data_IF_565981514565
#
_entry.id   IF_565981514565
#
_cell.length_a   1.000
_cell.length_b   1.000
_cell.length_c   1.000
_cell.angle_alpha   90.00
_cell.angle_beta   90.00
_cell.angle_gamma   90.00
#
_symmetry.space_group_name_H-M   'P 1'
#
loop_
_entity.id
_entity.type
_entity.pdbx_description
1 polymer ?
#
# COMPACT_ATOMS: atom_id res chain seq x y z
N UNK A 1 2.66 23.06 16.55
CA UNK A 1 2.96 21.62 16.71
C UNK A 1 5.06 22.11 16.01
N UNK A 2 5.51 22.14 16.48
CA UNK A 2 6.92 22.84 16.19
C UNK A 2 7.47 21.71 15.00
N UNK A 3 8.74 21.86 14.41
CA UNK A 3 9.02 21.02 13.55
C UNK A 3 9.67 19.90 14.00
N UNK A 4 10.49 19.82 15.20
CA UNK A 4 11.29 18.58 15.72
C UNK A 4 10.25 17.77 16.80
N UNK A 5 9.13 18.16 16.85
CA UNK A 5 7.80 17.38 17.73
C UNK A 5 7.29 17.13 16.46
N UNK A 6 7.03 17.19 15.38
CA UNK A 6 6.62 16.88 14.19
C UNK A 6 7.20 15.64 13.33
N UNK A 7 8.76 15.69 13.61
CA UNK A 7 9.85 14.69 13.37
C UNK A 7 9.80 13.84 14.16
N UNK A 8 9.47 13.91 15.24
CA UNK A 8 9.48 12.80 17.32
C UNK A 8 7.95 12.08 16.12
N UNK A 9 7.10 12.94 16.51
CA UNK A 9 5.53 12.32 16.09
C UNK A 9 6.08 11.37 14.49
N UNK A 10 6.38 11.74 13.66
CA UNK A 10 6.83 10.75 12.63
C UNK A 10 7.48 9.42 12.66
N UNK A 11 9.04 9.41 13.04
CA UNK A 11 9.27 9.03 13.45
C UNK A 11 8.80 7.44 14.45
N UNK A 12 7.92 8.02 15.46
CA UNK A 12 7.44 7.19 16.62
C UNK A 12 6.19 6.36 15.66
N UNK A 13 5.69 7.34 15.02
CA UNK A 13 4.59 6.78 14.01
C UNK A 13 5.25 5.82 13.09
N UNK A 14 5.68 5.84 12.47
CA UNK A 14 6.52 5.37 11.11
C UNK A 14 6.69 3.53 12.36
N UNK A 15 7.54 4.01 13.04
CA UNK A 15 8.21 2.69 13.49
C UNK A 15 7.02 1.97 14.24
N UNK A 16 6.14 2.78 15.01
CA UNK A 16 5.02 1.65 15.47
C UNK A 16 3.90 0.94 14.26
N UNK A 17 3.83 1.58 13.17
CA UNK A 17 2.78 1.41 12.14
C UNK A 17 3.72 0.19 11.53
N UNK A 18 5.04 0.20 11.06
CA UNK A 18 5.77 -1.07 10.37
C UNK A 18 5.70 -2.17 11.59
N UNK A 19 6.14 -1.89 12.86
CA UNK A 19 6.25 -3.06 13.90
C UNK A 19 4.54 -4.11 14.00
N UNK A 20 3.73 -3.02 13.91
CA UNK A 20 2.23 -3.13 13.84
C UNK A 20 1.42 -4.16 12.55
N UNK A 21 1.96 -3.76 11.53
CA UNK A 21 1.54 -4.34 10.42
C UNK A 21 2.31 -5.65 9.76
N UNK A 22 3.57 -5.54 10.34
CA UNK A 22 4.46 -6.54 9.56
C UNK A 22 5.22 -7.16 10.95
N UNK A 23 5.25 -6.66 11.94
CA UNK A 23 5.87 -7.80 12.79
C UNK A 23 4.79 -8.80 13.54
N UNK A 24 3.87 -7.73 14.32
CA UNK A 24 2.59 -8.05 15.20
C UNK A 24 1.91 -8.89 14.37
N UNK A 25 1.56 -8.41 13.15
CA UNK A 25 0.51 -9.64 12.03
C UNK A 25 1.28 -10.50 11.81
N UNK A 26 2.33 -10.70 11.30
CA UNK A 26 3.23 -11.55 10.96
C UNK A 26 2.89 -13.11 12.27
N UNK A 27 3.36 -12.14 13.09
CA UNK A 27 2.95 -13.20 14.92
C UNK A 27 2.12 -13.45 14.72
N UNK A 28 0.85 -13.28 14.91
CA UNK A 28 -0.49 -13.15 14.79
C UNK A 28 -1.01 -14.19 14.01
N UNK A 29 -0.49 -13.97 12.58
CA UNK A 29 -1.11 -15.02 11.81
C UNK A 29 0.05 -16.34 11.70
N UNK A 30 0.69 -16.71 12.26
CA UNK A 30 1.85 -17.44 13.10
C UNK A 30 1.35 -18.51 14.09
N UNK A 31 0.84 -17.84 14.78
CA UNK A 31 0.08 -18.46 15.72
C UNK A 31 -1.06 -18.98 15.73
N UNK A 32 -1.61 -18.63 14.77
CA UNK A 32 -3.32 -18.96 14.19
C UNK A 32 -3.12 -19.83 13.08
N UNK A 33 -2.26 -19.76 12.17
CA UNK A 33 -2.18 -20.92 11.19
C UNK A 33 -0.79 -21.86 11.38
N UNK A 34 0.02 -21.89 11.97
CA UNK A 34 1.26 -21.93 12.25
C UNK A 34 2.13 -21.82 10.97
N UNK A 35 1.67 -21.45 9.70
CA UNK A 35 2.71 -20.41 8.65
C UNK A 35 2.80 -19.17 8.89
N UNK A 36 4.13 -18.43 8.26
CA UNK A 36 4.24 -16.95 8.18
C UNK A 36 3.09 -16.07 7.55
N UNK A 37 2.78 -16.85 6.56
CA UNK A 37 1.58 -15.61 5.45
C UNK A 37 2.47 -14.91 4.26
N UNK A 38 3.89 -15.17 4.30
CA UNK A 38 4.73 -14.94 3.43
C UNK A 38 5.32 -15.99 2.85
N UNK A 39 4.58 -15.89 1.66
CA UNK A 39 5.15 -16.87 0.38
C UNK A 39 6.40 -16.76 -0.13
N UNK A 40 7.37 -15.52 0.31
CA UNK A 40 8.80 -15.22 -0.07
C UNK A 40 9.39 -14.45 -1.61
N UNK A 41 9.86 -14.70 -2.45
CA UNK A 41 10.39 -14.06 -3.56
C UNK A 41 9.76 -15.20 -4.47
N UNK A 42 8.67 -14.82 -5.26
CA UNK A 42 8.19 -15.98 -6.70
C UNK A 42 8.39 -15.65 -7.49
N UNK A 43 8.95 -16.65 -8.79
CA UNK A 43 9.59 -16.21 -9.73
C UNK A 43 11.12 -15.56 -10.14
N UNK A 44 11.65 -15.57 -11.67
CA UNK A 44 13.07 -15.49 -11.88
C UNK A 44 13.45 -14.31 -11.51
N UNK A 45 14.81 -14.30 -10.84
CA UNK A 45 15.54 -12.61 -11.33
C UNK A 45 15.23 -11.93 -12.06
N UNK A 46 14.36 -10.80 -11.35
CA UNK A 46 13.98 -9.98 -12.78
C UNK A 46 12.66 -9.77 -13.56
N UNK A 47 11.77 -11.02 -12.81
CA UNK A 47 10.45 -11.20 -13.02
C UNK A 47 9.57 -10.05 -12.95
N UNK A 48 8.09 -10.13 -13.01
CA UNK A 48 7.40 -9.55 -12.64
C UNK A 48 6.62 -10.00 -11.48
N UNK A 49 6.95 -11.29 -11.05
CA UNK A 49 6.51 -11.98 -9.71
C UNK A 49 7.61 -11.63 -8.47
N UNK A 50 9.09 -11.57 -9.69
CA UNK A 50 10.29 -11.04 -8.17
C UNK A 50 10.34 -10.03 -8.13
N UNK A 51 9.88 -8.84 -8.66
CA UNK A 51 9.49 -7.44 -8.40
C UNK A 51 8.56 -7.29 -7.65
N UNK A 52 7.38 -8.04 -7.38
CA UNK A 52 6.61 -8.34 -6.44
C UNK A 52 7.30 -8.65 -5.10
N UNK A 53 7.86 -9.55 -4.92
CA UNK A 53 8.90 -9.88 -3.77
C UNK A 53 9.87 -8.36 -3.40
N UNK A 54 10.15 -7.95 -4.64
CA UNK A 54 11.15 -6.02 -4.77
C UNK A 54 9.62 -5.31 -4.18
N UNK A 55 8.60 -5.89 -3.44
CA UNK A 55 8.11 -4.95 -2.18
C UNK A 55 9.28 -4.90 -1.48
N UNK A 56 10.54 -5.58 -1.63
CA UNK A 56 12.02 -5.34 -0.21
C UNK A 56 12.10 -4.22 -1.18
N UNK A 57 11.49 -3.52 -1.77
CA UNK A 57 11.77 -2.24 -2.33
C UNK A 57 11.30 -0.89 -1.12
N UNK A 58 9.76 -1.41 -0.85
CA UNK A 58 9.28 -1.09 -0.23
C UNK A 58 10.17 -1.38 1.54
N UNK A 59 11.28 -2.14 1.37
CA UNK A 59 12.39 -1.22 2.10
C UNK A 59 12.81 -0.56 2.28
N UNK A 60 13.67 -0.36 1.15
CA UNK A 60 14.05 1.12 0.77
C UNK A 60 12.86 1.91 1.19
N UNK A 61 11.68 2.15 1.15
CA UNK A 61 10.08 2.80 1.51
C UNK A 61 10.55 2.94 3.12
N UNK A 62 10.62 1.65 3.63
CA UNK A 62 10.90 1.60 4.94
C UNK A 62 11.83 2.40 5.79
N UNK A 63 12.89 1.47 5.27
CA UNK A 63 14.38 2.33 5.88
C UNK A 63 14.53 3.94 5.42
N UNK A 64 13.82 4.78 3.89
CA UNK A 64 13.91 5.74 4.08
C UNK A 64 12.77 6.48 4.49
N UNK A 65 11.95 5.87 4.61
CA UNK A 65 10.79 6.35 5.61
C UNK A 65 10.67 6.82 7.07
N UNK A 66 11.47 6.00 7.56
CA UNK A 66 12.20 6.53 8.86
C UNK A 66 13.73 7.24 8.99
N UNK A 67 14.22 6.95 7.65
CA UNK A 67 15.81 7.56 7.62
C UNK A 67 15.39 9.18 8.00
N UNK A 68 14.66 9.38 7.01
CA UNK A 68 14.30 10.89 6.84
C UNK A 68 13.66 11.89 8.51
N UNK A 69 12.81 11.48 9.16
CA UNK A 69 12.40 11.59 10.24
C UNK A 69 13.60 10.98 11.10
N UNK A 70 13.96 9.84 11.36
CA UNK A 70 15.07 9.94 12.28
C UNK A 70 16.29 11.09 11.88
N UNK A 71 16.90 11.41 10.70
CA UNK A 71 17.81 12.57 10.50
C UNK A 71 17.51 13.76 10.70
N UNK A 72 16.18 13.90 10.92
CA UNK A 72 15.40 15.04 11.38
C UNK A 72 15.61 15.15 13.35
N UNK A 73 15.50 13.84 13.73
CA UNK A 73 15.49 13.98 15.19
C UNK A 73 16.56 14.19 15.39
N UNK A 74 17.74 13.60 15.18
CA UNK A 74 18.86 13.61 15.48
C UNK A 74 19.73 14.79 14.85
N UNK A 75 19.19 15.71 14.38
CA UNK A 75 19.75 17.05 13.89
C UNK A 75 20.66 16.96 12.56
N UNK A 76 20.70 15.41 11.97
CA UNK A 76 22.00 15.78 11.51
C UNK A 76 21.25 15.54 9.54
N UNK A 77 22.27 15.53 8.59
CA UNK A 77 21.56 16.03 7.14
C UNK A 77 20.63 17.33 7.08
N UNK A 78 19.94 17.42 6.03
CA UNK A 78 18.97 18.11 5.69
C UNK A 78 17.91 18.10 6.01
N UNK A 79 17.87 19.61 6.98
CA UNK A 79 16.27 19.46 8.01
C UNK A 79 15.24 19.65 7.02
N UNK A 80 14.14 19.39 7.89
CA UNK A 80 13.06 19.19 7.19
C UNK A 80 12.30 20.70 7.23
N UNK A 81 11.70 21.05 5.69
CA UNK A 81 11.25 22.08 5.33
C UNK A 81 9.84 22.55 6.47
N UNK A 82 9.73 23.67 6.77
CA UNK A 82 8.94 24.41 7.96
C UNK A 82 7.30 24.26 6.96
N UNK A 83 6.94 23.79 7.41
CA UNK A 83 5.31 23.57 6.94
C UNK A 83 4.51 24.74 7.80
N UNK A 84 3.68 25.01 7.12
CA UNK A 84 2.40 25.63 7.81
C UNK A 84 1.90 25.10 9.09
N UNK A 85 1.06 24.84 10.22
CA UNK A 85 0.56 24.27 11.05
C UNK A 85 -0.36 23.39 10.34
N UNK A 86 -1.16 23.87 9.67
CA UNK A 86 -2.01 23.30 9.33
C UNK A 86 -2.00 22.25 8.43
N UNK A 87 -0.71 21.88 7.45
CA UNK A 87 -0.41 20.88 7.10
C UNK A 87 0.46 20.21 7.60
N UNK A 88 0.84 20.52 8.98
CA UNK A 88 1.50 19.32 9.92
C UNK A 88 0.23 18.69 10.76
N UNK A 89 -1.19 18.75 10.81
CA UNK A 89 -1.67 18.75 11.05
C UNK A 89 -2.65 17.49 10.72
N UNK A 90 -2.90 18.05 9.33
CA UNK A 90 -3.22 17.20 7.86
C UNK A 90 -2.30 16.23 7.98
N UNK A 91 -1.14 16.28 7.92
CA UNK A 91 -0.13 15.16 7.62
C UNK A 91 -0.14 14.19 9.00
N UNK A 92 -0.22 14.70 10.19
CA UNK A 92 -0.52 13.85 11.45
C UNK A 92 -2.05 13.15 11.51
N UNK A 93 -3.25 13.45 10.98
CA UNK A 93 -4.34 12.79 10.75
C UNK A 93 -4.17 11.92 9.82
N UNK A 94 -3.45 12.36 8.67
CA UNK A 94 -3.27 11.26 7.23
C UNK A 94 -2.24 10.00 7.95
N UNK A 95 -1.55 9.80 8.80
CA UNK A 95 -0.81 9.12 9.17
C UNK A 95 -1.38 8.08 9.79
N UNK A 96 -2.00 8.93 11.07
CA UNK A 96 -3.10 8.32 11.88
C UNK A 96 -3.60 7.49 11.19
N UNK A 97 -4.35 8.32 10.43
CA UNK A 97 -5.98 7.25 9.59
C UNK A 97 -5.30 6.14 8.77
N UNK A 98 -3.96 6.39 8.02
CA UNK A 98 -3.71 5.57 6.99
C UNK A 98 -2.81 4.10 7.77
N UNK A 99 -1.85 4.68 9.23
CA UNK A 99 -1.65 3.23 9.55
C UNK A 99 -2.85 2.67 9.98
N UNK A 100 -3.89 3.30 11.15
CA UNK A 100 -4.98 2.39 11.13
C UNK A 100 -5.61 1.56 10.16
N UNK A 101 -6.10 2.21 9.17
CA UNK A 101 -6.54 1.68 7.80
C UNK A 101 -5.88 0.42 7.10
N UNK A 102 -4.33 0.36 7.24
CA UNK A 102 -3.46 -0.24 6.92
C UNK A 102 -3.88 -1.83 7.88
N UNK A 103 -3.59 -1.38 8.96
CA UNK A 103 -3.97 -2.48 10.39
C UNK A 103 -5.90 -3.20 10.15
N UNK A 104 -6.27 -2.12 9.43
CA UNK A 104 -8.01 -2.45 9.26
C UNK A 104 -7.95 -3.20 8.30
N UNK A 105 -7.20 -2.89 7.23
CA UNK A 105 -7.51 -3.70 5.65
C UNK A 105 -6.73 -5.03 5.90
N UNK A 106 -5.55 -5.17 6.55
CA UNK A 106 -4.99 -6.55 7.02
C UNK A 106 -5.98 -7.46 7.48
N UNK A 107 -6.59 -6.67 8.56
CA UNK A 107 -7.86 -7.76 9.41
C UNK A 107 -8.95 -8.23 8.45
N UNK A 108 -9.52 -7.14 7.70
CA UNK A 108 -10.45 -7.63 6.85
C UNK A 108 -10.14 -8.76 5.81
N UNK A 109 -9.17 -9.26 5.56
CA UNK A 109 -8.29 -10.39 4.71
C UNK A 109 -8.46 -11.92 5.69
N UNK A 110 -8.55 -10.93 7.07
CA UNK A 110 -8.48 -12.79 7.84
C UNK A 110 -7.55 -13.35 7.66
N UNK A 111 -7.32 -14.48 7.72
CA UNK A 111 -6.58 -16.22 7.18
C UNK A 111 -6.39 -16.07 5.96
N UNK A 112 -6.69 -15.22 5.20
CA UNK A 112 -6.30 -15.48 3.48
C UNK A 112 -5.44 -14.36 3.23
N UNK A 113 -4.91 -13.51 4.65
CA UNK A 113 -4.00 -12.50 4.25
C UNK A 113 -3.11 -12.94 4.21
N UNK A 114 -1.96 -13.52 2.58
CA UNK A 114 -0.50 -13.15 2.27
C UNK A 114 -0.10 -12.05 1.41
N UNK A 115 1.41 -12.33 1.30
CA UNK A 115 1.95 -11.70 0.68
C UNK A 115 2.76 -12.45 -0.43
N UNK A 116 2.31 -11.76 -1.39
CA UNK A 116 2.37 -12.42 -2.64
C UNK A 116 1.43 -13.17 -3.41
N UNK A 117 1.56 -13.42 -5.01
CA UNK A 117 0.40 -14.20 -5.56
C UNK A 117 0.48 -15.92 -6.05
N UNK A 118 -0.24 -16.63 -5.40
CA UNK A 118 0.12 -17.94 -5.70
C UNK A 118 -0.52 -18.25 -6.82
N UNK A 119 -0.01 -18.56 -7.80
CA UNK A 119 -0.87 -18.92 -8.94
C UNK A 119 -1.46 -19.86 -9.19
N UNK A 120 -1.43 -21.12 -8.15
CA UNK A 120 -1.66 -22.23 -7.43
C UNK A 120 -3.43 -22.34 -7.24
N UNK A 121 -3.44 -20.91 -6.09
CA UNK A 121 -4.61 -21.05 -5.17
C UNK A 121 -5.87 -20.03 -5.67
N UNK A 122 -6.97 -20.68 -6.25
CA UNK A 122 -8.13 -19.60 -6.76
C UNK A 122 -8.90 -19.58 -5.83
N UNK A 123 -8.21 -18.16 -5.17
CA UNK A 123 -9.36 -17.43 -4.21
C UNK A 123 -10.22 -16.72 -4.55
N UNK A 124 -11.41 -16.76 -3.97
CA UNK A 124 -12.63 -15.89 -4.28
C UNK A 124 -12.87 -13.92 -4.31
N UNK A 125 -13.39 -13.72 -5.56
CA UNK A 125 -12.92 -12.16 -6.05
C UNK A 125 -13.63 -11.44 -4.53
N UNK A 126 -12.58 -10.64 -3.66
CA UNK A 126 -13.42 -9.77 -2.69
C UNK A 126 -13.66 -8.33 -3.43
N UNK A 127 -15.47 -8.27 -2.88
CA UNK A 127 -15.18 -7.03 -3.55
C UNK A 127 -16.47 -6.33 -2.38
N UNK A 128 -16.77 -6.14 -1.15
CA UNK A 128 -17.79 -5.60 0.04
C UNK A 128 -16.33 -5.11 0.52
N UNK A 129 -17.05 -4.46 1.61
CA UNK A 129 -16.00 -3.57 2.67
C UNK A 129 -15.21 -2.42 2.18
N UNK A 130 -13.93 -2.38 2.72
CA UNK A 130 -12.75 -1.38 1.92
C UNK A 130 -12.58 -1.62 0.86
N UNK A 131 -12.96 -2.98 -0.02
CA UNK A 131 -13.04 -3.10 -1.50
C UNK A 131 -14.11 -2.81 -2.70
N UNK A 132 -14.97 -2.58 -1.68
CA UNK A 132 -16.44 -1.74 -2.24
C UNK A 132 -15.75 -0.07 -2.90
N UNK A 133 -14.78 0.21 -2.23
CA UNK A 133 -14.50 1.69 -2.08
C UNK A 133 -13.28 1.76 -3.12
N UNK A 134 -12.46 1.37 -3.06
CA UNK A 134 -11.55 1.08 -3.76
C UNK A 134 -10.79 -0.33 -3.70
N UNK A 135 -10.06 -1.20 -5.53
CA UNK A 135 -9.74 -1.97 -5.57
C UNK A 135 -8.58 -2.68 -4.75
N UNK A 136 -7.97 -2.08 -4.73
CA UNK A 136 -6.54 -1.82 -3.51
C UNK A 136 -6.25 -1.11 -2.53
N UNK A 137 -7.20 -1.22 -1.61
CA UNK A 137 -7.74 -0.62 -0.33
C UNK A 137 -6.17 -0.29 0.84
N UNK A 138 -5.18 -1.37 0.86
CA UNK A 138 -4.00 -1.70 1.64
C UNK A 138 -3.15 -0.70 0.89
N UNK A 139 -3.07 -0.61 -0.45
CA UNK A 139 -1.94 0.35 -1.06
C UNK A 139 -2.51 1.58 -0.53
N UNK A 140 -3.85 1.91 -0.64
CA UNK A 140 -4.20 3.35 -0.45
C UNK A 140 -3.86 3.77 0.71
N UNK A 141 -3.98 2.70 1.69
CA UNK A 141 -3.87 3.44 3.33
C UNK A 141 -2.24 3.19 3.23
N UNK A 142 -1.48 2.72 2.47
CA UNK A 142 0.17 2.31 2.73
C UNK A 142 0.59 4.07 2.19
N UNK A 143 -0.10 4.29 1.17
CA UNK A 143 0.32 5.51 0.52
C UNK A 143 -0.05 7.18 1.25
N UNK A 144 -1.44 7.05 1.45
CA UNK A 144 -1.81 7.77 2.85
C UNK A 144 -0.96 7.75 4.20
N UNK A 145 -0.60 6.72 4.59
CA UNK A 145 0.04 6.50 5.94
C UNK A 145 1.39 7.58 5.58
N UNK A 146 2.03 7.06 4.55
CA UNK A 146 3.56 7.73 4.13
C UNK A 146 3.51 9.10 3.83
N UNK A 147 2.20 9.62 2.99
CA UNK A 147 2.18 10.97 3.00
C UNK A 147 2.32 11.61 4.46
N UNK A 148 1.21 11.43 5.04
CA UNK A 148 1.12 11.93 6.08
C UNK A 148 2.64 12.09 6.88
N UNK A 149 3.59 10.99 7.08
CA UNK A 149 4.96 10.97 7.25
C UNK A 149 5.64 12.15 6.70
N UNK A 150 5.37 12.18 5.50
CA UNK A 150 6.37 13.19 4.59
C UNK A 150 5.83 14.31 5.02
N UNK A 151 4.78 14.51 5.29
CA UNK A 151 4.19 16.02 5.62
C UNK A 151 4.29 16.60 7.18
N UNK A 152 4.86 15.24 7.77
CA UNK A 152 5.31 16.14 9.53
C UNK A 152 7.16 16.10 9.63
N UNK A 153 7.91 15.22 8.32
CA UNK A 153 9.01 14.88 8.29
C UNK A 153 9.31 15.80 6.76
N UNK A 154 9.04 16.81 6.21
CA UNK A 154 9.32 17.04 4.60
C UNK A 154 10.90 17.18 4.26
N UNK A 155 11.03 16.03 4.31
CA UNK A 155 12.85 16.05 3.23
C UNK A 155 12.63 15.59 2.10
N UNK A 156 13.51 15.43 1.59
CA UNK A 156 14.31 14.57 -0.05
C UNK A 156 14.01 13.25 0.48
N UNK A 157 14.22 12.48 1.67
CA UNK A 157 14.29 11.39 1.58
C UNK A 157 12.92 10.96 2.02
N UNK A 158 12.38 11.25 2.82
CA UNK A 158 10.38 11.20 2.94
C UNK A 158 10.23 11.46 1.20
N UNK A 159 10.21 12.17 0.62
CA UNK A 159 9.92 12.88 -0.21
C UNK A 159 10.39 11.72 -1.67
N UNK A 160 11.33 10.85 -1.58
CA UNK A 160 11.96 9.69 -2.32
C UNK A 160 11.21 8.73 -1.81
N UNK A 161 11.12 8.30 -0.57
CA UNK A 161 10.37 6.98 0.27
C UNK A 161 8.92 7.11 -0.97
N UNK A 162 7.73 8.48 -0.39
CA UNK A 162 6.81 8.57 -0.87
C UNK A 162 6.98 7.79 -2.34
N UNK A 163 7.43 8.84 -3.31
CA UNK A 163 7.92 8.27 -4.43
C UNK A 163 8.17 7.12 -4.69
N UNK A 164 9.24 6.22 -4.45
CA UNK A 164 9.30 4.84 -4.44
C UNK A 164 8.38 4.30 -3.99
N UNK A 165 7.67 4.82 -3.11
CA UNK A 165 6.26 3.16 -2.50
C UNK A 165 5.51 2.96 -3.72
N UNK A 166 4.88 4.60 -4.15
CA UNK A 166 4.26 4.93 -5.22
C UNK A 166 4.39 4.08 -6.49
N UNK A 167 5.80 4.33 -6.93
CA UNK A 167 5.88 3.39 -8.50
C UNK A 167 6.11 1.93 -7.69
N UNK A 168 6.34 1.43 -6.51
CA UNK A 168 6.42 0.13 -6.34
C UNK A 168 4.75 -0.45 -6.51
N UNK A 169 3.98 0.50 -5.47
CA UNK A 169 2.81 -0.09 -5.75
C UNK A 169 1.75 -0.34 -6.57
N UNK A 170 2.18 0.82 -8.04
CA UNK A 170 1.92 0.79 -9.32
C UNK A 170 2.00 -0.52 -10.10
N UNK A 171 3.32 -0.72 -10.20
CA UNK A 171 4.38 -2.00 -10.41
C UNK A 171 3.33 -2.86 -10.42
N UNK A 172 3.43 -3.52 -8.99
CA UNK A 172 2.89 -4.60 -8.41
C UNK A 172 1.26 -4.45 -8.76
N UNK A 173 0.60 -3.66 -8.73
CA UNK A 173 -0.88 -3.66 -9.31
C UNK A 173 -1.07 -4.04 -10.44
N UNK A 174 -0.27 -3.32 -11.62
CA UNK A 174 -0.46 -3.14 -12.92
C UNK A 174 -0.27 -3.84 -13.28
N UNK A 175 0.69 -5.24 -13.20
CA UNK A 175 1.70 -6.25 -13.63
C UNK A 175 1.68 -7.34 -13.18
N UNK A 176 1.73 -7.43 -11.86
CA UNK A 176 1.23 -8.82 -10.92
C UNK A 176 -0.36 -8.95 -10.60
N UNK A 177 -1.02 -7.87 -10.20
CA UNK A 177 -2.21 -8.13 -9.32
C UNK A 177 -2.92 -8.03 -10.44
N UNK A 178 -3.52 -7.26 -10.94
CA UNK A 178 -4.60 -6.90 -11.95
C UNK A 178 -4.29 -7.72 -12.67
N UNK A 179 -3.36 -8.58 -13.90
CA UNK A 179 -3.53 -9.38 -15.12
C UNK A 179 -3.73 -10.56 -13.98
N UNK A 180 -3.48 -10.97 -13.26
CA UNK A 180 -3.57 -12.54 -12.62
C UNK A 180 -5.37 -12.52 -11.83
N UNK A 181 -6.15 -11.26 -11.79
CA UNK A 181 -7.10 -11.50 -10.84
C UNK A 181 -8.13 -11.15 -12.31
N UNK A 182 -7.37 -10.19 -13.69
CA UNK A 182 -8.37 -11.04 -15.18
C UNK A 182 -8.21 -12.37 -15.40
N UNK A 183 -7.08 -12.79 -15.55
CA UNK A 183 -6.61 -14.14 -15.57
C UNK A 183 -8.07 -15.36 -14.63
N UNK A 184 -7.99 -15.14 -13.53
CA UNK A 184 -8.51 -15.94 -12.65
C UNK A 184 -10.23 -15.60 -12.73
N UNK A 185 -10.49 -14.40 -12.83
CA UNK A 185 -11.91 -14.15 -12.71
C UNK A 185 -13.01 -13.51 -13.54
N UNK A 186 -11.82 -13.32 -14.78
CA UNK A 186 -12.73 -12.75 -16.08
C UNK A 186 -13.93 -11.77 -16.18
N UNK A 187 -15.05 -12.17 -16.51
CA UNK A 187 -15.99 -10.96 -16.74
C UNK A 187 -16.41 -10.51 -15.23
N UNK A 188 -16.44 -11.25 -14.20
CA UNK A 188 -16.38 -10.67 -12.90
C UNK A 188 -15.76 -9.67 -12.26
N UNK A 189 -14.33 -9.95 -12.85
CA UNK A 189 -13.65 -8.77 -12.06
C UNK A 189 -13.62 -7.50 -13.07
N UNK A 190 -13.84 -7.99 -14.71
CA UNK A 190 -14.05 -6.91 -15.67
C UNK A 190 -15.29 -6.07 -15.05
N UNK A 191 -16.31 -6.27 -14.53
CA UNK A 191 -17.63 -5.63 -13.95
C UNK A 191 -17.08 -4.79 -12.65
N UNK A 192 -16.19 -5.58 -11.98
CA UNK A 192 -15.73 -4.59 -10.65
C UNK A 192 -15.17 -3.38 -10.95
N UNK A 193 -14.33 -3.50 -11.66
CA UNK A 193 -13.37 -2.62 -12.28
C UNK A 193 -13.80 -1.46 -12.89
N UNK A 194 -14.79 -1.62 -13.59
CA UNK A 194 -15.91 -0.71 -14.42
C UNK A 194 -16.44 0.14 -13.29
N UNK A 195 -16.79 -0.07 -11.84
CA UNK A 195 -17.27 0.77 -10.78
C UNK A 195 -16.40 1.19 -9.78
N UNK A 196 -15.33 0.17 -9.70
CA UNK A 196 -14.32 0.61 -8.53
C UNK A 196 -12.89 0.98 -8.84
N UNK A 197 -13.11 2.24 -8.31
CA UNK A 197 -11.30 2.41 -8.73
C UNK A 197 -10.29 2.16 -8.00
N UNK A 198 -9.08 2.37 -8.57
CA UNK A 198 -7.97 1.51 -8.46
C UNK A 198 -7.59 1.61 -6.81
N UNK A 199 -6.82 2.88 -6.80
CA UNK A 199 -6.73 3.84 -5.29
C UNK A 199 -7.49 4.83 -4.57
N UNK A 200 -7.84 5.33 -5.94
CA UNK A 200 -8.86 6.30 -5.19
C UNK A 200 -10.17 6.40 -5.77
N UNK A 201 -11.44 6.84 -4.65
CA UNK A 201 -13.05 5.95 -5.43
C UNK A 201 -13.33 7.01 -6.66
N UNK A 202 -13.47 6.65 -7.58
CA UNK A 202 -13.74 7.29 -8.90
C UNK A 202 -12.64 7.21 -10.00
N UNK A 203 -11.41 6.96 -9.62
CA UNK A 203 -10.35 6.79 -10.05
C UNK A 203 -9.76 5.85 -10.90
N UNK A 204 -9.11 5.75 -12.18
CA UNK A 204 -8.98 4.24 -12.68
C UNK A 204 -10.04 3.19 -12.92
N UNK A 205 -10.91 3.69 -13.29
CA UNK A 205 -12.14 2.66 -13.85
C UNK A 205 -12.08 2.38 -15.07
N UNK A 206 -12.11 1.25 -15.48
CA UNK A 206 -11.82 -0.08 -16.59
C UNK A 206 -13.25 0.05 -17.40
N UNK A 207 -13.79 1.28 -18.06
CA UNK A 207 -15.11 1.26 -18.60
C UNK A 207 -15.20 0.38 -20.13
N UNK A 208 -13.96 -0.30 -21.00
CA UNK A 208 -14.62 -1.10 -22.24
C UNK A 208 -14.52 -2.63 -22.10
N UNK A 209 -14.89 -3.35 -22.32
CA UNK A 209 -16.09 -3.57 -23.52
C UNK A 209 -17.33 -4.52 -23.43
N UNK A 210 -18.23 -3.39 -23.08
CA UNK A 210 -19.59 -3.84 -23.40
C UNK A 210 -20.53 -3.13 -24.44
N UNK A 211 -19.71 -2.76 -25.55
CA UNK A 211 -20.67 -1.76 -26.83
C UNK A 211 -19.88 -3.25 -27.71
N UNK A 212 -18.77 -3.98 -28.05
CA UNK A 212 -18.66 -4.73 -29.11
C UNK A 212 -19.63 -6.31 -29.52
N UNK A 213 -20.12 -6.18 -28.40
CA UNK A 213 -21.17 -7.44 -29.25
C UNK A 213 -22.75 -6.94 -29.75
N UNK A 214 -23.32 -5.71 -29.52
CA UNK A 214 -24.45 -5.46 -30.15
C UNK A 214 -24.74 -4.91 -30.86
N UNK A 215 -23.41 -4.34 -31.69
CA UNK A 215 -23.10 -3.76 -33.64
C UNK A 215 -23.16 -4.82 -34.44
N UNK A 216 -22.62 -6.22 -34.56
CA UNK A 216 -22.49 -7.06 -35.26
C UNK A 216 -23.42 -8.36 -35.13
N UNK A 217 -24.79 -8.01 -34.50
CA UNK A 217 -25.54 -8.85 -34.46
C UNK A 217 -27.30 -8.32 -34.92
N UNK A 218 -26.80 -6.90 -36.23
CA UNK A 218 -27.95 -5.88 -36.70
C UNK A 218 -28.13 -6.27 -37.84
#
# INVERSE_FOLDING_TARGET
>A
MTTDTAAGLALGLYLLGVVAAFGVRTWLHRRRTGTSGYLGLSGAPGSAQWWGGVLFAAAAAVVLGAAGPALAVAGTGPQPAALPAALRWAGLAAAVLGFAAVLGAQSAMGSSWRIGVDPGERTSLVTTGAFALVRNPIFTAMITALTGVALLAPTLVTAAALVSLVLAVELQVRVVEEPYLRQVHGQQYALYTARVGRFVPGIGLQRQMLATEGENAR
#
